data_IF_042092123467
#
_entry.id   IF_042092123467
#
_cell.length_a   1.000
_cell.length_b   1.000
_cell.length_c   1.000
_cell.angle_alpha   90.00
_cell.angle_beta   90.00
_cell.angle_gamma   90.00
#
_symmetry.space_group_name_H-M   'P 1'
#
loop_
_entity.id
_entity.type
_entity.pdbx_description
1 polymer ?
#
# COMPACT_ATOMS: atom_id res chain seq x y z
N UNK A 1 -3.70 -17.20 -8.46
CA UNK A 1 -3.06 -15.97 -7.64
C UNK A 1 -3.94 -15.81 -7.20
N UNK A 2 -3.91 -14.56 -5.88
CA UNK A 2 -4.91 -14.58 -4.86
C UNK A 2 -4.72 -12.87 -4.62
N UNK A 3 -6.18 -12.63 -4.24
CA UNK A 3 -6.07 -11.25 -3.75
C UNK A 3 -5.49 -10.90 -2.93
N UNK A 4 -4.80 -9.79 -2.49
CA UNK A 4 -4.08 -9.36 -0.95
C UNK A 4 -4.57 -7.90 -0.65
N UNK A 5 -5.84 -7.58 0.15
CA UNK A 5 -6.19 -6.31 0.76
C UNK A 5 -4.49 -5.55 1.43
N UNK A 6 -4.31 -4.64 1.03
CA UNK A 6 -3.16 -3.34 1.30
C UNK A 6 -4.08 -2.25 2.82
N UNK A 7 -3.22 -2.47 3.76
CA UNK A 7 -3.70 -1.68 5.04
C UNK A 7 -2.45 -0.87 5.45
N UNK A 8 -2.57 0.20 5.67
CA UNK A 8 -1.32 1.45 6.00
C UNK A 8 -1.62 1.90 7.11
N UNK A 9 -1.21 1.80 8.46
CA UNK A 9 -1.08 2.13 10.10
C UNK A 9 -1.68 3.53 9.63
N UNK A 10 -3.09 4.09 10.32
CA UNK A 10 -3.25 5.40 10.29
C UNK A 10 -4.09 6.47 9.04
N UNK A 11 -3.85 5.18 8.12
CA UNK A 11 -4.50 5.29 6.87
C UNK A 11 -5.61 4.95 6.29
N UNK A 12 -5.94 3.18 6.88
CA UNK A 12 -6.55 2.10 6.91
C UNK A 12 -6.31 0.97 5.41
N UNK A 13 -7.82 0.59 4.97
CA UNK A 13 -7.31 0.16 3.65
C UNK A 13 -7.20 0.82 1.92
N UNK A 14 -5.86 0.77 1.81
CA UNK A 14 -5.78 1.68 0.29
C UNK A 14 -6.45 0.96 -0.90
N UNK A 15 -5.95 -0.31 -0.93
CA UNK A 15 -6.55 -0.82 -2.22
C UNK A 15 -6.03 -2.44 -1.99
N UNK A 16 -6.46 -3.19 -3.11
CA UNK A 16 -5.40 -4.78 -3.40
C UNK A 16 -4.59 -5.11 -4.56
N UNK A 17 -4.02 -5.85 -4.71
CA UNK A 17 -2.76 -6.27 -5.36
C UNK A 17 -3.23 -7.87 -5.75
N UNK A 18 -2.71 -8.46 -6.59
CA UNK A 18 -3.12 -10.13 -6.91
C UNK A 18 -1.65 -10.34 -7.24
N UNK A 19 -1.15 -11.30 -6.19
CA UNK A 19 -0.40 -11.88 -5.82
C UNK A 19 -0.25 -13.26 -5.52
N UNK A 20 0.76 -14.44 -5.72
CA UNK A 20 1.10 -15.52 -5.29
C UNK A 20 1.52 -15.72 -3.82
N UNK A 21 1.95 -14.77 -3.26
CA UNK A 21 2.28 -14.92 -1.79
C UNK A 21 2.41 -13.39 -0.97
N UNK A 22 2.80 -13.26 0.15
CA UNK A 22 2.70 -12.57 0.66
C UNK A 22 3.51 -11.36 0.29
N UNK A 23 4.95 -11.87 0.42
CA UNK A 23 6.03 -11.03 -0.15
C UNK A 23 6.15 -10.25 -1.68
N UNK A 24 5.38 -11.16 -2.51
CA UNK A 24 5.04 -10.82 -3.95
C UNK A 24 4.08 -9.41 -3.40
N UNK A 25 3.12 -9.94 -2.84
CA UNK A 25 1.94 -8.86 -2.55
C UNK A 25 2.27 -7.27 -1.72
N UNK A 26 3.83 -7.58 -0.74
CA UNK A 26 4.04 -6.49 -0.59
C UNK A 26 4.53 -5.69 -1.55
N UNK A 27 6.08 -6.32 -2.24
CA UNK A 27 6.47 -5.90 -3.04
C UNK A 27 5.50 -5.17 -4.62
N UNK A 28 4.51 -5.57 -5.03
CA UNK A 28 3.26 -5.25 -5.98
C UNK A 28 2.90 -4.08 -5.11
N UNK A 29 2.59 -3.77 -3.64
CA UNK A 29 1.76 -2.74 -3.01
C UNK A 29 2.64 -1.91 -3.11
N UNK A 30 4.20 -2.12 -2.62
CA UNK A 30 4.92 -0.61 -2.86
C UNK A 30 5.60 -0.46 -4.15
N UNK A 31 5.29 -0.99 -5.23
CA UNK A 31 5.81 -0.80 -6.59
C UNK A 31 4.52 0.05 -7.24
N UNK A 32 2.85 -0.11 -6.77
CA UNK A 32 1.62 0.17 -7.22
C UNK A 32 1.24 1.64 -6.12
N UNK A 33 1.40 1.88 -5.05
CA UNK A 33 1.14 2.81 -3.90
C UNK A 33 2.21 3.38 -3.10
N UNK A 34 3.86 3.19 -3.31
CA UNK A 34 5.28 3.38 -2.83
C UNK A 34 5.13 4.87 -3.35
N UNK A 35 5.56 5.97 -2.73
CA UNK A 35 5.48 7.02 -3.35
C UNK A 35 7.14 7.26 -2.31
N UNK A 36 8.11 8.12 -3.28
CA UNK A 36 9.27 8.05 -3.13
C UNK A 36 9.13 9.93 -2.64
N UNK A 37 9.45 10.18 -1.43
CA UNK A 37 9.84 11.37 -0.80
C UNK A 37 8.77 12.32 -0.02
N UNK A 38 9.05 12.85 0.64
CA UNK A 38 8.91 13.90 2.04
C UNK A 38 6.76 14.22 1.17
N UNK A 39 6.15 13.60 2.15
CA UNK A 39 4.52 14.35 2.12
C UNK A 39 4.15 15.55 2.35
N UNK A 40 4.30 15.63 1.13
CA UNK A 40 4.48 17.35 0.63
C UNK A 40 2.97 17.81 0.32
N UNK A 41 2.03 17.68 1.53
CA UNK A 41 0.80 18.58 1.68
C UNK A 41 -0.13 18.04 0.56
N UNK A 42 -0.02 17.14 0.32
CA UNK A 42 -0.71 16.34 -1.10
C UNK A 42 -1.81 16.39 -0.92
N UNK A 43 -2.83 17.49 -1.67
CA UNK A 43 -3.98 17.94 -2.05
C UNK A 43 -4.78 16.88 -1.60
N UNK A 44 -5.72 16.66 -0.30
CA UNK A 44 -5.99 15.64 0.77
C UNK A 44 -7.17 14.95 0.03
N UNK A 45 -7.33 14.62 -1.18
CA UNK A 45 -8.23 14.21 -1.48
C UNK A 45 -7.86 12.51 -2.52
N UNK A 46 -6.91 12.45 -2.57
CA UNK A 46 -6.77 11.02 -3.74
C UNK A 46 -5.75 9.81 -3.90
N UNK A 47 -4.84 10.57 -2.80
CA UNK A 47 -3.92 9.42 -3.22
C UNK A 47 -3.37 8.31 -1.75
N UNK A 48 -3.85 7.51 -1.64
CA UNK A 48 -3.56 6.41 -0.58
C UNK A 48 -1.91 5.72 -1.33
N UNK A 49 -0.95 6.12 -0.60
CA UNK A 49 0.26 6.13 -0.52
C UNK A 49 0.87 5.48 0.42
N UNK A 50 1.68 4.42 0.42
CA UNK A 50 2.79 4.06 1.29
C UNK A 50 3.89 5.09 1.13
N UNK A 51 4.45 5.71 2.00
CA UNK A 51 5.42 6.82 2.43
C UNK A 51 6.67 5.35 3.27
N UNK A 52 7.98 5.85 2.59
CA UNK A 52 8.68 5.40 3.65
C UNK A 52 9.24 4.78 5.18
N UNK A 53 7.88 5.85 5.77
CA UNK A 53 7.67 6.07 7.06
C UNK A 53 6.43 5.19 7.55
N UNK A 54 5.63 4.73 6.52
CA UNK A 54 4.31 4.07 6.92
C UNK A 54 4.91 2.92 7.02
N UNK A 55 4.19 1.87 8.09
CA UNK A 55 4.21 0.98 8.54
C UNK A 55 2.84 0.28 7.87
N UNK A 56 2.29 -0.61 7.14
CA UNK A 56 2.03 -1.46 6.42
C UNK A 56 1.59 -2.63 6.16
N UNK A 57 0.43 -3.37 6.06
CA UNK A 57 0.78 -5.07 5.71
C UNK A 57 -0.12 -5.27 4.72
N UNK A 58 -0.36 -6.77 4.43
CA UNK A 58 -0.81 -7.05 3.05
C UNK A 58 -1.40 -8.16 3.89
N UNK A 59 -3.07 -8.55 3.74
CA UNK A 59 -4.19 -9.54 4.34
C UNK A 59 -4.30 -10.15 2.70
N UNK A 60 -4.41 -11.40 2.96
CA UNK A 60 -5.29 -12.31 1.94
C UNK A 60 -6.78 -11.83 2.22
N UNK A 61 -7.47 -11.89 1.01
CA UNK A 61 -8.94 -11.88 1.04
C UNK A 61 -9.39 -13.31 0.23
#
# INVERSE_FOLDING_TARGET
MHEWQIHVTGVGCIGTVHERNDTLARCAALSRYGEDGLRANADARMSKRIYEDDEFSVAKI
#
